data_IF_061523485387
#
_entry.id   IF_061523485387
#
_cell.length_a   1.000
_cell.length_b   1.000
_cell.length_c   1.000
_cell.angle_alpha   90.00
_cell.angle_beta   90.00
_cell.angle_gamma   90.00
#
_symmetry.space_group_name_H-M   'P 1'
#
loop_
_entity.id
_entity.type
_entity.pdbx_description
1 polymer ?
#
# COMPACT_ATOMS: atom_id res chain seq x y z
N UNK A 1 48.83 13.54 -23.18
CA UNK A 1 47.75 13.22 -24.16
C UNK A 1 47.40 12.05 -23.88
N UNK A 2 46.32 12.18 -22.35
CA UNK A 2 45.49 10.82 -21.35
C UNK A 2 44.33 10.71 -22.54
N UNK A 3 44.12 9.78 -22.79
CA UNK A 3 42.56 9.41 -23.70
C UNK A 3 41.57 9.23 -23.28
N UNK A 4 40.82 10.01 -23.07
CA UNK A 4 39.22 10.12 -22.68
C UNK A 4 38.65 8.64 -22.85
N UNK A 5 38.29 8.05 -22.81
CA UNK A 5 38.04 6.42 -22.30
C UNK A 5 35.96 6.82 -22.57
N UNK A 6 35.64 6.30 -23.75
CA UNK A 6 34.51 6.14 -24.20
C UNK A 6 33.01 6.43 -23.22
N UNK A 7 32.13 7.00 -23.63
CA UNK A 7 30.79 6.99 -23.20
C UNK A 7 30.52 5.43 -23.36
N UNK A 8 29.85 4.77 -22.36
CA UNK A 8 29.34 3.75 -22.39
C UNK A 8 28.19 4.05 -22.43
N UNK A 9 27.38 2.88 -23.83
CA UNK A 9 26.17 3.07 -23.87
C UNK A 9 24.96 3.43 -22.66
N UNK A 10 24.22 4.48 -22.20
CA UNK A 10 23.72 5.30 -21.81
C UNK A 10 22.14 4.05 -22.03
N UNK A 11 21.54 2.84 -21.84
CA UNK A 11 20.29 2.48 -21.72
C UNK A 11 19.39 3.00 -21.86
N UNK A 12 18.49 2.69 -22.44
CA UNK A 12 17.18 3.55 -22.06
C UNK A 12 16.27 4.04 -20.89
N UNK A 13 16.09 4.47 -20.28
CA UNK A 13 15.52 4.56 -18.88
C UNK A 13 13.80 4.14 -18.91
N UNK A 14 13.75 3.39 -18.09
CA UNK A 14 12.22 2.68 -17.88
C UNK A 14 11.00 3.81 -17.75
N UNK A 15 10.22 3.64 -18.27
CA UNK A 15 9.07 4.12 -18.54
C UNK A 15 8.31 3.85 -17.13
N UNK A 16 7.79 4.76 -16.32
CA UNK A 16 7.27 4.77 -14.96
C UNK A 16 5.94 5.31 -14.69
N UNK A 17 4.90 4.77 -14.72
CA UNK A 17 3.52 5.49 -14.48
C UNK A 17 3.29 5.35 -12.80
N UNK A 18 3.16 6.03 -12.34
CA UNK A 18 3.13 5.95 -10.53
C UNK A 18 1.69 6.12 -10.74
N UNK A 19 0.59 5.56 -9.93
CA UNK A 19 -0.83 6.07 -9.59
C UNK A 19 -0.26 6.11 -8.12
N UNK A 20 -1.18 7.36 -7.97
CA UNK A 20 -0.92 7.62 -6.14
C UNK A 20 0.29 8.38 -5.83
N UNK A 21 0.42 9.45 -5.47
CA UNK A 21 1.45 9.99 -4.83
C UNK A 21 1.43 11.12 -3.60
N UNK A 22 0.53 10.00 -2.84
CA UNK A 22 0.80 10.13 -1.14
C UNK A 22 2.33 10.16 -0.50
N UNK A 23 2.53 9.70 0.84
CA UNK A 23 3.46 10.10 1.64
C UNK A 23 4.70 8.81 0.60
N UNK A 24 4.17 7.01 0.47
CA UNK A 24 4.57 5.67 -0.08
C UNK A 24 5.16 6.79 -1.32
N UNK A 25 3.84 7.09 -2.36
CA UNK A 25 4.37 7.28 -3.78
C UNK A 25 4.93 8.25 -3.95
N UNK A 26 5.15 9.35 -3.20
CA UNK A 26 5.97 10.47 -3.72
C UNK A 26 7.41 10.12 -3.05
N UNK A 27 7.65 9.21 -2.37
CA UNK A 27 8.67 8.60 -1.92
C UNK A 27 9.58 7.57 -3.09
N UNK A 28 8.05 6.96 -3.40
CA UNK A 28 8.72 5.99 -4.53
C UNK A 28 9.25 6.76 -5.79
N UNK A 29 8.36 7.40 -6.13
CA UNK A 29 8.60 8.64 -7.02
C UNK A 29 10.07 9.19 -7.20
N UNK A 30 10.89 9.68 -6.22
CA UNK A 30 11.80 10.13 -5.39
C UNK A 30 13.20 9.73 -5.73
N UNK A 31 12.42 8.39 -5.47
CA UNK A 31 13.83 7.07 -5.29
C UNK A 31 13.89 6.88 -6.67
N UNK A 32 13.19 7.02 -7.57
CA UNK A 32 13.11 6.53 -8.92
C UNK A 32 13.60 7.34 -9.76
N UNK A 33 13.51 8.37 -9.78
CA UNK A 33 13.99 10.07 -10.49
C UNK A 33 15.26 10.07 -9.82
N UNK A 34 15.70 10.02 -8.91
CA UNK A 34 16.90 10.10 -8.87
C UNK A 34 18.08 9.21 -8.68
N UNK A 35 17.53 7.97 -8.44
CA UNK A 35 18.13 6.69 -9.57
C UNK A 35 18.66 6.65 -11.21
N UNK A 36 17.87 7.71 -11.62
CA UNK A 36 18.51 8.18 -13.09
C UNK A 36 18.21 7.08 -13.93
N UNK A 37 17.65 5.94 -13.26
CA UNK A 37 17.23 4.45 -14.49
C UNK A 37 15.69 4.47 -14.69
N UNK A 38 14.77 5.25 -14.49
CA UNK A 38 13.76 5.36 -14.66
C UNK A 38 12.97 6.75 -14.95
N UNK A 39 12.04 7.33 -15.48
CA UNK A 39 11.49 7.90 -16.08
C UNK A 39 9.85 8.49 -15.72
N UNK A 40 9.21 8.83 -14.44
CA UNK A 40 7.99 8.86 -13.75
C UNK A 40 6.85 10.14 -14.44
N UNK A 41 6.08 9.42 -14.80
CA UNK A 41 4.86 9.69 -15.08
C UNK A 41 3.85 9.83 -14.04
N UNK A 42 3.84 10.91 -12.73
CA UNK A 42 3.01 10.84 -11.83
C UNK A 42 1.55 11.45 -11.91
N UNK A 43 1.08 10.30 -11.20
CA UNK A 43 -0.70 10.95 -11.51
C UNK A 43 -1.44 11.41 -10.08
N UNK A 44 -1.69 12.51 -9.81
CA UNK A 44 -1.84 13.39 -8.90
C UNK A 44 -3.32 13.63 -9.30
N UNK A 45 -4.41 13.60 -7.97
CA UNK A 45 -5.65 13.91 -8.07
C UNK A 45 -5.58 15.58 -7.11
N UNK A 46 -6.17 15.16 -5.69
CA UNK A 46 -6.19 16.40 -4.81
C UNK A 46 -4.85 17.44 -4.41
N UNK A 47 -3.41 17.23 -5.39
CA UNK A 47 -2.60 17.81 -5.05
C UNK A 47 -2.16 18.40 -6.44
N UNK A 48 -2.74 18.03 -7.66
CA UNK A 48 -2.20 18.28 -8.83
C UNK A 48 -1.67 19.66 -8.96
N UNK A 49 -2.88 20.63 -8.52
CA UNK A 49 -2.30 21.85 -9.46
C UNK A 49 -1.28 22.42 -8.57
N UNK A 50 -1.07 22.19 -7.25
CA UNK A 50 0.08 22.43 -6.53
C UNK A 50 1.56 22.21 -6.67
N UNK A 51 1.54 20.60 -6.62
CA UNK A 51 2.72 19.90 -7.47
C UNK A 51 2.92 20.38 -8.54
N UNK A 52 2.33 20.63 -9.81
CA UNK A 52 2.64 20.96 -10.55
C UNK A 52 2.90 22.61 -10.40
N UNK A 53 2.89 23.11 -10.12
CA UNK A 53 3.27 24.62 -9.94
C UNK A 53 4.97 24.93 -9.12
N UNK A 54 4.74 23.83 -7.84
CA UNK A 54 5.80 24.39 -6.93
C UNK A 54 6.51 23.01 -6.25
N UNK A 55 5.70 21.74 -6.80
CA UNK A 55 6.67 21.01 -6.33
C UNK A 55 6.02 19.98 -5.37
N UNK A 56 6.74 18.88 -4.64
CA UNK A 56 6.90 18.45 -3.18
C UNK A 56 8.04 18.63 -2.93
N UNK A 57 7.76 19.23 -1.32
CA UNK A 57 9.19 19.23 -0.42
C UNK A 57 9.25 17.83 0.54
N UNK A 58 10.22 17.32 0.85
CA UNK A 58 10.56 16.26 1.39
C UNK A 58 11.27 16.69 2.94
N UNK A 59 10.76 15.83 3.86
CA UNK A 59 11.61 15.69 4.85
C UNK A 59 11.44 14.82 5.10
N UNK A 60 13.48 13.90 4.91
CA UNK A 60 13.10 12.47 4.82
C UNK A 60 14.28 11.98 5.53
N UNK A 61 14.39 10.54 6.34
CA UNK A 61 15.41 10.14 7.00
C UNK A 61 16.15 9.67 5.55
N UNK A 62 15.91 9.21 4.53
CA UNK A 62 16.95 8.82 3.62
C UNK A 62 17.40 10.06 2.58
N UNK A 63 16.57 11.17 2.67
CA UNK A 63 17.17 11.58 1.55
C UNK A 63 17.31 12.85 2.02
N UNK A 64 17.24 13.74 2.88
CA UNK A 64 17.34 14.55 3.92
C UNK A 64 16.56 15.87 3.58
N UNK A 65 16.57 17.40 3.21
CA UNK A 65 15.32 18.08 3.06
C UNK A 65 15.51 18.61 1.54
N UNK A 66 14.61 18.55 0.49
CA UNK A 66 14.64 18.52 -0.93
C UNK A 66 13.36 19.46 -0.35
N UNK A 67 13.74 20.20 -1.57
CA UNK A 67 12.72 21.32 -2.02
C UNK A 67 12.28 21.23 -3.42
N UNK A 68 10.96 21.00 -3.41
CA UNK A 68 10.31 21.26 -5.17
C UNK A 68 10.76 20.36 -6.41
N UNK A 69 11.13 19.41 -6.19
CA UNK A 69 10.76 18.04 -6.93
C UNK A 69 9.55 17.79 -7.29
N UNK A 70 10.03 17.90 -8.67
CA UNK A 70 9.27 17.03 -9.64
C UNK A 70 9.23 16.00 -10.18
N UNK A 71 8.46 15.05 -10.38
CA UNK A 71 8.58 13.73 -11.48
C UNK A 71 8.59 14.56 -12.66
N UNK A 72 9.57 13.79 -13.80
CA UNK A 72 10.02 14.10 -15.15
C UNK A 72 8.32 14.36 -16.02
N UNK A 73 7.14 13.20 -15.82
CA UNK A 73 5.88 13.73 -15.99
C UNK A 73 4.78 14.03 -15.13
N UNK A 74 3.63 15.05 -14.73
CA UNK A 74 2.93 15.15 -13.99
C UNK A 74 1.48 15.43 -14.40
N UNK A 75 0.44 14.65 -14.41
CA UNK A 75 -0.68 14.13 -15.01
C UNK A 75 -1.71 14.16 -14.13
N UNK A 76 -3.02 14.82 -14.19
CA UNK A 76 -4.21 15.08 -13.21
C UNK A 76 -4.82 13.54 -13.43
N UNK A 77 -4.91 12.90 -14.63
CA UNK A 77 -5.66 11.74 -15.00
C UNK A 77 -4.78 10.65 -15.20
N UNK A 78 -5.27 9.43 -15.30
CA UNK A 78 -4.47 8.26 -16.09
C UNK A 78 -4.43 8.11 -17.16
N UNK A 79 -3.36 8.25 -18.07
CA UNK A 79 -2.98 8.36 -19.69
C UNK A 79 -3.54 6.96 -20.37
N UNK A 80 -4.64 6.90 -21.21
CA UNK A 80 -4.67 6.13 -22.27
C UNK A 80 -3.89 5.52 -22.93
N UNK A 81 -3.27 3.71 -22.88
CA UNK A 81 -2.14 3.93 -23.73
C UNK A 81 -2.93 2.25 -24.35
N UNK A 82 -4.54 2.17 -24.53
CA UNK A 82 -4.77 1.06 -25.09
C UNK A 82 -5.06 1.50 -26.47
N UNK A 83 -4.82 2.48 -27.28
CA UNK A 83 -5.37 2.77 -28.02
C UNK A 83 -4.57 4.12 -28.65
N UNK A 84 -3.09 4.04 -28.22
CA UNK A 84 -2.63 5.57 -28.61
C UNK A 84 -1.10 4.89 -29.14
N UNK A 85 -0.89 5.72 -30.05
CA UNK A 85 1.19 5.76 -30.41
C UNK A 85 1.80 5.96 -29.49
N UNK A 86 1.41 6.14 -28.14
CA UNK A 86 2.51 6.72 -26.91
C UNK A 86 2.88 5.48 -26.49
N UNK A 87 4.54 5.60 -26.58
CA UNK A 87 5.05 4.41 -25.98
C UNK A 87 4.55 4.07 -25.04
N UNK A 88 4.69 2.28 -24.59
CA UNK A 88 4.17 1.78 -23.13
C UNK A 88 4.62 2.41 -22.10
N UNK A 89 3.57 1.58 -21.07
CA UNK A 89 4.56 1.78 -19.87
C UNK A 89 5.66 0.96 -19.64
N UNK A 90 6.71 0.50 -19.08
CA UNK A 90 7.11 -0.65 -18.40
C UNK A 90 6.78 -1.09 -17.25
N UNK A 91 6.68 0.32 -16.43
CA UNK A 91 5.88 -0.47 -15.13
C UNK A 91 4.97 0.73 -15.07
N UNK A 92 3.64 -0.08 -14.02
CA UNK A 92 2.89 0.72 -13.34
C UNK A 92 2.50 0.47 -11.64
N UNK A 93 3.39 1.48 -11.27
CA UNK A 93 3.14 1.15 -9.84
C UNK A 93 1.82 2.01 -8.76
N UNK A 94 1.05 1.04 -8.60
CA UNK A 94 -0.02 1.75 -7.91
C UNK A 94 0.47 1.76 -6.21
N UNK A 95 0.61 3.28 -5.42
CA UNK A 95 0.49 3.35 -4.05
C UNK A 95 -0.83 3.83 -3.36
N UNK A 96 -2.43 4.21 -4.61
CA UNK A 96 -3.31 4.75 -3.62
C UNK A 96 -4.05 3.30 -2.56
N UNK A 97 -4.53 4.17 -2.06
CA UNK A 97 -5.49 3.27 -0.85
C UNK A 97 -6.19 1.98 -1.53
N UNK A 98 -5.95 0.51 -1.36
CA UNK A 98 -6.96 -0.42 -1.55
C UNK A 98 -8.21 -0.79 -1.13
N UNK A 99 -9.45 0.38 -1.99
CA UNK A 99 -11.09 0.49 -1.36
C UNK A 99 -11.37 -0.96 -1.76
N UNK A 100 -11.43 -1.92 -2.49
CA UNK A 100 -12.28 -2.63 -3.46
C UNK A 100 -13.95 -2.58 -2.83
N UNK A 101 -14.31 -2.18 -2.36
CA UNK A 101 -15.47 -2.03 -1.74
C UNK A 101 -16.18 -1.00 -2.71
N UNK A 102 -15.57 0.17 -2.68
CA UNK A 102 -15.37 1.19 -3.16
C UNK A 102 -15.24 1.70 -4.59
N UNK A 103 -16.17 1.69 -5.82
CA UNK A 103 -15.34 1.92 -7.26
C UNK A 103 -14.22 3.73 -6.94
N UNK A 104 -13.76 4.00 -7.78
CA UNK A 104 -13.13 2.78 -8.99
C UNK A 104 -12.55 1.57 -8.57
N UNK A 105 -12.25 0.51 -8.74
CA UNK A 105 -11.51 -0.43 -8.29
C UNK A 105 -10.13 -0.68 -9.05
N UNK A 106 -9.52 -0.97 -8.16
CA UNK A 106 -7.70 -1.10 -8.90
C UNK A 106 -7.85 -1.50 -10.21
N UNK A 107 -8.41 -2.64 -10.79
CA UNK A 107 -8.41 -3.27 -12.18
C UNK A 107 -8.86 -2.23 -13.10
N UNK A 108 -10.04 -1.31 -12.60
CA UNK A 108 -10.60 -0.13 -13.44
C UNK A 108 -9.63 1.23 -13.36
N UNK A 109 -8.65 1.15 -12.38
CA UNK A 109 -7.47 2.21 -12.26
C UNK A 109 -6.50 1.90 -13.34
N UNK A 110 -5.90 0.74 -13.36
CA UNK A 110 -4.89 -0.07 -13.87
C UNK A 110 -5.30 0.25 -15.23
N UNK A 111 -6.55 -0.19 -15.95
CA UNK A 111 -6.85 -0.70 -17.49
C UNK A 111 -6.56 0.42 -18.59
N UNK A 112 -6.26 1.50 -18.31
CA UNK A 112 -6.16 2.69 -19.49
C UNK A 112 -4.66 2.60 -19.85
N UNK A 113 -3.98 2.16 -18.76
CA UNK A 113 -2.24 2.15 -18.90
C UNK A 113 -1.35 1.13 -19.31
N UNK A 114 -2.10 -0.04 -19.42
CA UNK A 114 -1.57 -1.38 -19.30
C UNK A 114 -1.48 -1.94 -20.82
N UNK A 115 -0.45 -1.76 -21.13
CA UNK A 115 -0.12 -3.09 -22.23
C UNK A 115 0.00 -4.12 -22.18
N UNK A 116 -0.64 -5.06 -23.21
CA UNK A 116 -0.47 -6.74 -22.88
C UNK A 116 0.44 -7.46 -22.99
N UNK A 117 0.69 -7.94 -21.93
CA UNK A 117 2.40 -8.92 -22.28
C UNK A 117 3.30 -8.04 -22.39
N UNK A 118 2.99 -6.49 -21.85
CA UNK A 118 4.70 -6.01 -21.91
C UNK A 118 4.81 -5.05 -20.23
N UNK A 119 3.42 -4.91 -19.83
CA UNK A 119 3.54 -3.54 -18.71
C UNK A 119 3.73 -4.90 -17.57
N UNK A 120 4.74 -4.64 -16.35
CA UNK A 120 4.79 -5.14 -14.98
C UNK A 120 3.82 -4.25 -14.06
N UNK A 121 2.92 -4.36 -14.02
CA UNK A 121 2.18 -3.79 -12.99
C UNK A 121 2.97 -4.29 -11.48
N UNK A 122 3.14 -3.71 -10.41
CA UNK A 122 3.56 -2.85 -8.84
C UNK A 122 2.51 -2.88 -8.01
N UNK A 123 2.28 -3.30 -7.12
CA UNK A 123 1.33 -3.53 -6.06
C UNK A 123 2.06 -3.25 -4.65
N UNK A 124 2.43 -1.75 -4.26
CA UNK A 124 2.73 -1.28 -3.34
C UNK A 124 1.96 -0.73 -1.98
N UNK A 125 0.87 -1.67 -2.10
CA UNK A 125 -0.36 -1.36 -1.16
C UNK A 125 -0.34 -2.19 -0.13
N UNK A 126 -0.95 -2.31 0.86
CA UNK A 126 -1.03 -2.62 1.90
C UNK A 126 -2.30 -4.14 2.29
N UNK A 127 -2.26 -5.32 2.79
CA UNK A 127 -3.01 -6.04 3.30
C UNK A 127 -2.62 -7.22 2.44
N UNK A 128 -3.55 -8.23 2.28
CA UNK A 128 -3.77 -9.41 1.99
C UNK A 128 -4.35 -9.38 0.22
N UNK A 129 -3.96 -10.57 -0.17
CA UNK A 129 -5.03 -10.39 -1.76
C UNK A 129 -4.75 -9.62 -2.57
N UNK A 130 -4.51 -8.71 -2.21
CA UNK A 130 -4.63 -7.12 -3.09
C UNK A 130 -4.10 -7.42 -4.60
N UNK A 131 -3.61 -8.61 -4.89
CA UNK A 131 -3.23 -9.39 -6.37
C UNK A 131 -3.93 -9.70 -7.36
N UNK A 132 -4.65 -10.52 -6.39
CA UNK A 132 -5.95 -11.66 -7.26
C UNK A 132 -6.31 -10.96 -8.36
N UNK A 133 -7.12 -9.84 -8.21
CA UNK A 133 -7.92 -9.18 -9.55
C UNK A 133 -7.04 -8.96 -10.84
N UNK A 134 -5.98 -8.72 -10.45
CA UNK A 134 -4.79 -8.46 -11.42
C UNK A 134 -4.83 -9.47 -12.90
N UNK A 135 -4.45 -10.70 -12.30
CA UNK A 135 -4.01 -11.80 -13.49
C UNK A 135 -5.21 -11.71 -13.97
N UNK A 136 -6.55 -12.45 -12.85
CA UNK A 136 -7.40 -12.24 -13.79
C UNK A 136 -8.21 -11.61 -14.57
N UNK A 137 -7.89 -9.92 -14.75
CA UNK A 137 -7.94 -8.88 -15.65
C UNK A 137 -7.03 -8.69 -16.78
N UNK A 138 -5.72 -8.93 -16.52
CA UNK A 138 -4.49 -9.08 -17.23
C UNK A 138 -3.75 -10.23 -17.29
N UNK A 139 -4.41 -11.35 -17.95
CA UNK A 139 -3.69 -12.61 -17.86
C UNK A 139 -2.68 -13.03 -18.27
N UNK A 140 -2.25 -12.18 -19.20
CA UNK A 140 -0.47 -11.90 -19.99
C UNK A 140 0.22 -11.09 -19.66
N UNK A 141 0.05 -10.06 -18.20
CA UNK A 141 0.74 -9.49 -17.56
C UNK A 141 1.25 -9.86 -16.07
N UNK A 142 2.76 -9.52 -16.01
CA UNK A 142 2.95 -9.78 -14.57
C UNK A 142 2.57 -8.53 -13.43
N UNK A 143 2.77 -9.40 -12.56
CA UNK A 143 1.69 -8.88 -11.26
C UNK A 143 3.12 -8.69 -10.31
N UNK A 144 3.57 -7.73 -9.95
CA UNK A 144 4.60 -7.54 -8.65
C UNK A 144 3.74 -7.34 -7.07
N UNK A 145 4.02 -8.07 -6.23
CA UNK A 145 3.71 -7.65 -4.76
C UNK A 145 4.80 -7.30 -3.95
N UNK A 146 4.85 -6.09 -3.68
CA UNK A 146 5.65 -5.23 -2.90
C UNK A 146 5.61 -5.22 -1.37
N UNK A 147 6.08 -5.37 -0.77
CA UNK A 147 5.60 -5.17 1.11
C UNK A 147 7.10 -4.09 1.46
N UNK A 148 5.68 -3.02 1.62
CA UNK A 148 6.59 -2.06 1.78
C UNK A 148 6.93 -1.44 3.67
N UNK A 149 7.81 -0.99 4.03
CA UNK A 149 7.87 -0.10 5.06
C UNK A 149 9.03 0.67 5.12
N UNK A 150 7.54 1.82 5.38
CA UNK A 150 8.20 3.16 5.16
C UNK A 150 7.14 4.02 6.28
N UNK A 151 7.14 4.57 6.81
CA UNK A 151 7.08 5.91 7.52
C UNK A 151 6.78 7.39 6.84
N UNK A 152 6.02 7.25 5.69
CA UNK A 152 5.67 8.21 5.11
C UNK A 152 4.46 8.36 4.64
N UNK A 153 4.22 10.08 4.89
CA UNK A 153 2.87 10.33 4.83
C UNK A 153 2.88 11.90 4.72
N UNK A 154 2.01 12.53 3.34
CA UNK A 154 1.78 14.05 3.58
C UNK A 154 1.57 14.82 4.56
N UNK A 155 1.76 15.57 5.43
CA UNK A 155 1.66 16.37 6.60
C UNK A 155 0.93 17.80 6.06
N UNK A 156 1.37 18.39 5.02
CA UNK A 156 0.38 19.17 4.21
C UNK A 156 0.48 19.47 2.84
N UNK A 157 -0.82 19.84 1.93
CA UNK A 157 -0.39 19.61 0.88
C UNK A 157 1.15 20.23 0.29
N UNK A 158 1.52 18.79 -0.83
CA UNK A 158 2.81 19.33 -1.04
C UNK A 158 4.02 19.01 0.00
N UNK A 159 3.99 18.98 1.29
CA UNK A 159 4.81 18.45 1.96
C UNK A 159 4.75 16.98 2.46
N UNK A 160 5.89 16.40 2.27
CA UNK A 160 5.90 14.76 2.71
C UNK A 160 7.08 14.47 3.72
N UNK A 161 6.67 14.05 5.00
CA UNK A 161 7.63 13.77 6.00
C UNK A 161 7.59 12.17 6.01
N UNK A 162 8.79 11.61 5.66
CA UNK A 162 8.95 10.26 5.83
C UNK A 162 10.50 10.04 7.25
N UNK A 163 9.59 9.27 8.51
CA UNK A 163 10.68 8.87 8.90
C UNK A 163 10.78 7.67 9.54
N UNK A 164 10.75 7.15 8.68
CA UNK A 164 11.40 5.26 8.70
C UNK A 164 11.96 5.19 7.09
N UNK A 165 13.20 4.43 7.12
CA UNK A 165 13.77 3.89 6.18
C UNK A 165 12.73 3.16 4.78
N UNK A 166 12.83 3.47 3.82
CA UNK A 166 11.97 2.97 2.49
C UNK A 166 12.71 1.84 2.38
N UNK A 167 12.22 0.56 3.07
CA UNK A 167 12.62 -0.69 2.81
C UNK A 167 11.59 -1.72 2.41
N UNK A 168 11.68 -2.54 1.25
CA UNK A 168 10.53 -3.10 0.56
C UNK A 168 11.11 -4.60 0.15
N UNK A 169 10.38 -5.47 0.47
CA UNK A 169 10.43 -6.94 -0.19
C UNK A 169 9.73 -6.64 -1.41
N UNK A 170 10.01 -7.66 -2.07
CA UNK A 170 9.02 -7.36 -4.04
C UNK A 170 9.15 -8.72 -4.32
N UNK A 171 8.26 -9.48 -4.86
CA UNK A 171 8.51 -10.41 -5.56
C UNK A 171 6.79 -10.79 -6.48
N UNK A 172 6.90 -11.72 -7.42
CA UNK A 172 6.11 -11.83 -8.39
C UNK A 172 4.98 -12.28 -7.75
N UNK A 173 3.75 -11.75 -8.16
CA UNK A 173 2.27 -12.81 -7.26
C UNK A 173 2.25 -14.06 -8.77
N UNK A 174 2.49 -15.20 -8.37
CA UNK A 174 2.39 -15.96 -9.35
C UNK A 174 1.17 -16.06 -10.51
N UNK A 175 1.44 -16.11 -11.80
CA UNK A 175 0.54 -16.43 -12.99
C UNK A 175 0.82 -17.54 -13.73
N UNK A 176 -0.16 -18.58 -13.55
CA UNK A 176 0.14 -19.76 -14.00
C UNK A 176 0.46 -20.29 -15.41
N UNK A 177 -0.07 -18.84 -15.98
CA UNK A 177 -0.16 -18.48 -17.58
C UNK A 177 1.34 -18.30 -18.51
N UNK A 178 2.16 -18.04 -17.11
CA UNK A 178 3.40 -16.91 -17.19
C UNK A 178 5.01 -17.44 -16.64
N UNK A 179 5.57 -17.40 -17.52
CA UNK A 179 7.08 -18.03 -17.15
C UNK A 179 7.68 -17.55 -15.80
N UNK A 180 7.97 -18.55 -14.85
CA UNK A 180 8.28 -18.18 -13.71
C UNK A 180 9.46 -17.38 -13.29
N UNK A 181 10.09 -17.38 -14.20
CA UNK A 181 11.72 -16.53 -14.55
C UNK A 181 11.31 -15.06 -15.00
N UNK A 182 10.25 -15.17 -16.21
CA UNK A 182 10.60 -13.82 -16.43
C UNK A 182 10.20 -12.94 -15.52
N UNK A 183 8.88 -13.67 -14.54
CA UNK A 183 7.92 -12.94 -13.68
C UNK A 183 9.50 -12.21 -12.60
N UNK A 184 10.41 -13.46 -12.35
CA UNK A 184 11.67 -13.00 -10.85
C UNK A 184 12.37 -12.07 -12.33
N UNK A 185 12.80 -12.12 -13.18
CA UNK A 185 13.34 -11.28 -13.64
C UNK A 185 12.78 -9.77 -14.14
N UNK A 186 11.51 -9.79 -14.15
CA UNK A 186 10.74 -8.13 -13.83
C UNK A 186 10.83 -7.98 -12.48
N UNK A 187 10.85 -8.87 -11.46
CA UNK A 187 11.06 -8.41 -10.25
C UNK A 187 12.16 -7.64 -9.71
N UNK A 188 13.48 -8.19 -10.57
CA UNK A 188 14.88 -7.86 -10.40
C UNK A 188 15.28 -6.72 -11.06
N UNK A 189 14.75 -6.39 -12.64
CA UNK A 189 14.70 -5.33 -13.02
C UNK A 189 14.29 -4.25 -11.97
N UNK A 190 13.12 -4.78 -11.59
CA UNK A 190 12.09 -3.67 -10.84
C UNK A 190 13.09 -3.12 -9.42
N UNK A 191 13.67 -3.95 -8.59
CA UNK A 191 14.28 -3.70 -7.52
C UNK A 191 15.55 -3.02 -8.00
N UNK A 192 16.26 -3.29 -8.80
CA UNK A 192 17.58 -2.91 -9.73
C UNK A 192 17.26 -1.58 -10.28
N UNK A 193 16.02 -0.76 -10.61
CA UNK A 193 15.68 0.58 -11.08
C UNK A 193 15.36 1.44 -9.87
N UNK A 194 14.64 1.37 -9.12
CA UNK A 194 14.01 1.45 -7.61
C UNK A 194 15.58 1.61 -6.77
N UNK A 195 16.00 0.96 -6.62
CA UNK A 195 17.40 0.95 -5.64
C UNK A 195 18.72 1.84 -6.15
N UNK A 196 18.07 2.29 -7.52
CA UNK A 196 19.45 3.03 -8.18
C UNK A 196 20.40 4.01 -7.54
N UNK A 197 19.30 4.65 -6.49
CA UNK A 197 19.79 5.86 -6.11
C UNK A 197 20.27 5.59 -4.39
N UNK A 198 20.47 4.53 -4.15
CA UNK A 198 21.32 3.93 -2.80
C UNK A 198 20.53 4.35 -1.53
N UNK A 199 19.71 5.09 -1.98
CA UNK A 199 18.89 6.00 -0.53
C UNK A 199 17.73 4.72 -0.29
N UNK A 200 17.46 3.54 -0.73
CA UNK A 200 16.60 3.15 -0.27
C UNK A 200 16.85 1.43 -0.43
N UNK A 201 16.13 0.74 0.10
CA UNK A 201 15.97 -1.49 -0.09
C UNK A 201 15.14 -1.40 -0.83
N UNK A 202 15.13 -2.18 -2.22
CA UNK A 202 14.27 -3.00 -2.40
C UNK A 202 14.60 -4.34 -2.65
N UNK A 203 14.40 -5.49 -1.71
CA UNK A 203 15.36 -6.83 -1.97
C UNK A 203 13.89 -7.71 -2.96
N UNK A 204 14.85 -8.13 -3.66
CA UNK A 204 13.97 -9.46 -4.34
C UNK A 204 14.05 -10.37 -3.50
N UNK A 205 12.66 -11.48 -3.46
CA UNK A 205 12.19 -12.78 -3.16
C UNK A 205 11.39 -13.44 -3.65
N UNK A 206 11.43 -14.69 -4.57
CA UNK A 206 10.87 -15.31 -4.69
C UNK A 206 9.27 -15.39 -4.61
N UNK A 207 8.99 -14.98 -3.26
CA UNK A 207 7.77 -15.00 -3.02
C UNK A 207 7.66 -14.15 -1.22
N UNK A 208 7.01 -13.79 -1.23
CA UNK A 208 6.44 -12.25 -0.39
C UNK A 208 5.71 -12.81 1.00
N UNK A 209 4.91 -14.18 0.81
CA UNK A 209 3.75 -14.48 1.70
C UNK A 209 4.37 -14.34 3.00
N UNK A 210 5.66 -14.71 3.36
CA UNK A 210 6.00 -14.14 4.77
C UNK A 210 6.40 -12.95 5.32
N UNK A 211 6.92 -11.88 4.28
CA UNK A 211 6.59 -10.46 4.54
C UNK A 211 5.56 -10.13 4.52
N UNK A 212 4.00 -10.33 3.94
CA UNK A 212 3.13 -10.06 3.97
C UNK A 212 2.20 -10.20 5.05
N UNK A 213 1.90 -12.36 5.65
CA UNK A 213 1.95 -12.40 6.90
C UNK A 213 2.25 -11.61 8.25
N UNK A 214 3.65 -11.49 8.09
CA UNK A 214 4.68 -10.92 8.79
C UNK A 214 4.01 -9.51 9.13
N UNK A 215 3.53 -8.39 8.08
CA UNK A 215 3.10 -6.83 8.48
C UNK A 215 1.28 -7.11 9.08
N UNK A 216 0.95 -7.99 8.51
CA UNK A 216 -0.40 -7.79 9.19
C UNK A 216 -0.95 -8.38 10.51
N UNK A 217 0.15 -8.53 11.60
CA UNK A 217 0.53 -8.83 12.60
C UNK A 217 0.45 -7.70 13.08
N UNK A 218 0.82 -6.56 12.13
CA UNK A 218 0.84 -4.90 13.19
C UNK A 218 -0.35 -4.28 12.59
N UNK A 219 -0.89 -4.46 10.94
CA UNK A 219 -1.69 -3.81 10.12
C UNK A 219 -3.17 -4.03 10.62
N UNK A 220 -3.16 -5.75 10.80
CA UNK A 220 -5.08 -6.33 11.12
C UNK A 220 -4.65 -5.86 12.35
N UNK A 221 -3.90 -6.20 13.64
CA UNK A 221 -4.15 -5.67 14.82
C UNK A 221 -4.00 -4.56 15.27
N UNK A 222 -3.25 -3.89 15.61
CA UNK A 222 -2.82 -2.70 16.14
C UNK A 222 -3.57 -1.78 14.96
N UNK A 223 -3.20 -1.27 14.00
CA UNK A 223 -3.64 -0.59 12.91
C UNK A 223 -5.10 -0.40 13.10
N UNK A 224 -5.83 -1.31 13.38
CA UNK A 224 -7.74 -1.57 12.85
C UNK A 224 -8.07 -1.11 14.04
N UNK A 225 -7.15 -2.08 15.20
CA UNK A 225 -7.38 -1.36 16.28
C UNK A 225 -7.84 -0.09 17.11
N UNK A 226 -6.31 0.78 16.88
CA UNK A 226 -6.41 1.96 17.00
C UNK A 226 -7.40 2.76 16.32
N UNK A 227 -8.01 2.39 14.91
CA UNK A 227 -9.01 2.93 14.27
C UNK A 227 -10.74 3.06 14.65
N UNK A 228 -10.72 1.57 15.60
CA UNK A 228 -11.94 2.00 16.02
C UNK A 228 -11.52 2.46 17.01
N UNK A 229 -10.97 2.42 17.99
CA UNK A 229 -10.40 2.86 19.72
C UNK A 229 -10.46 4.51 19.41
N UNK A 230 -9.65 4.92 18.57
CA UNK A 230 -9.38 6.18 18.40
C UNK A 230 -8.17 6.38 19.53
N UNK A 231 -7.26 5.48 20.31
CA UNK A 231 -6.19 5.23 20.68
C UNK A 231 -5.07 5.30 19.46
N UNK A 232 -4.04 6.19 19.49
CA UNK A 232 -3.28 5.81 18.97
C UNK A 232 -2.22 4.29 19.87
N UNK A 233 -1.10 4.21 19.20
CA UNK A 233 -0.59 2.94 19.60
C UNK A 233 0.22 2.93 20.88
N UNK A 234 0.98 4.62 21.53
CA UNK A 234 1.67 4.54 22.63
C UNK A 234 0.04 4.73 23.82
N UNK A 235 -1.04 5.12 23.48
CA UNK A 235 -2.45 4.72 24.22
C UNK A 235 -2.81 3.48 24.15
N UNK A 236 -2.40 2.98 23.25
CA UNK A 236 -3.08 1.33 23.38
C UNK A 236 -2.25 0.20 24.07
N UNK A 237 -1.07 0.63 24.70
CA UNK A 237 -0.27 0.21 25.12
C UNK A 237 -0.23 0.45 26.57
N UNK A 238 -0.87 2.03 27.04
CA UNK A 238 -1.44 2.75 28.31
C UNK A 238 -2.70 2.14 28.89
N UNK A 239 -3.56 1.69 27.84
CA UNK A 239 -5.08 1.33 27.89
C UNK A 239 -4.93 -0.19 28.94
N UNK A 240 -5.49 0.03 29.85
CA UNK A 240 -5.50 -1.54 30.94
C UNK A 240 -5.78 -2.56 29.87
N UNK A 241 -5.51 -3.49 30.03
CA UNK A 241 -5.72 -5.13 29.30
C UNK A 241 -5.74 -4.70 28.00
N UNK A 242 -6.01 -4.03 27.49
CA UNK A 242 -5.88 -4.00 25.69
C UNK A 242 -4.94 -4.51 24.88
N UNK A 243 -3.21 -4.50 25.34
CA UNK A 243 -2.56 -5.53 25.07
C UNK A 243 -2.57 -7.34 25.00
N UNK A 244 -3.48 -7.60 26.12
CA UNK A 244 -3.41 -8.64 26.36
C UNK A 244 -4.54 -9.82 26.70
N UNK A 245 -5.99 -8.74 26.42
CA UNK A 245 -6.69 -9.24 25.45
C UNK A 245 -7.32 -8.91 24.16
N UNK A 246 -6.48 -8.13 23.74
CA UNK A 246 -7.04 -7.81 22.53
C UNK A 246 -6.17 -8.08 21.58
N UNK A 247 -4.56 -7.24 21.37
CA UNK A 247 -3.74 -7.46 20.66
C UNK A 247 -3.07 -8.32 20.39
N UNK A 248 -2.70 -9.17 21.70
CA UNK A 248 -2.03 -10.16 21.31
C UNK A 248 -2.82 -11.54 20.69
N UNK A 249 -3.59 -11.72 21.32
CA UNK A 249 -4.58 -12.98 20.84
C UNK A 249 -4.83 -12.02 19.55
N UNK A 250 -5.12 -11.54 19.17
CA UNK A 250 -5.46 -10.98 17.40
C UNK A 250 -4.00 -11.34 16.43
N UNK A 251 -2.85 -10.91 17.09
CA UNK A 251 -1.85 -11.61 16.17
C UNK A 251 -1.40 -13.26 16.33
N UNK A 252 -2.21 -13.71 17.49
CA UNK A 252 -1.81 -15.13 17.55
C UNK A 252 -2.55 -15.87 16.63
N UNK A 253 -4.18 -15.11 16.22
CA UNK A 253 -5.19 -15.67 15.11
C UNK A 253 -4.21 -15.11 13.20
N UNK A 254 -3.65 -14.24 13.69
CA UNK A 254 -3.23 -13.69 12.53
C UNK A 254 -1.68 -15.39 12.27
N UNK A 255 -1.30 -15.63 13.28
CA UNK A 255 -0.24 -16.62 13.24
C UNK A 255 -0.44 -17.67 12.66
N UNK A 256 -2.03 -18.19 13.68
CA UNK A 256 -2.29 -19.66 13.52
C UNK A 256 -2.90 -19.41 11.93
N UNK A 257 -3.59 -18.53 11.26
CA UNK A 257 -3.82 -18.32 9.91
C UNK A 257 -3.01 -18.59 9.36
N UNK A 258 -1.91 -17.95 9.18
CA UNK A 258 -0.28 -17.66 8.47
C UNK A 258 0.16 -19.58 8.52
N UNK A 259 0.15 -19.97 9.30
CA UNK A 259 0.64 -21.06 9.51
C UNK A 259 0.27 -22.75 8.71
N UNK A 260 -1.53 -22.15 8.90
CA UNK A 260 -2.42 -23.01 8.48
C UNK A 260 -2.54 -22.80 6.61
N UNK A 261 -1.28 -22.04 6.04
CA UNK A 261 -0.97 -21.52 4.56
C UNK A 261 0.43 -21.99 4.49
N UNK A 262 0.86 -22.60 5.50
CA UNK A 262 2.53 -22.72 5.67
C UNK A 262 3.54 -22.03 5.75
N UNK A 263 2.90 -20.31 5.86
CA UNK A 263 3.76 -19.86 6.70
C UNK A 263 4.03 -19.82 8.18
N UNK A 264 5.28 -19.92 8.64
CA UNK A 264 5.47 -20.28 10.14
C UNK A 264 5.94 -18.61 10.97
N UNK A 265 5.09 -17.65 11.26
CA UNK A 265 5.53 -16.67 11.87
C UNK A 265 5.91 -16.62 13.42
N UNK A 266 7.15 -17.09 13.67
CA UNK A 266 7.71 -17.17 15.23
C UNK A 266 6.70 -15.94 16.21
N UNK A 267 7.07 -16.61 17.27
CA UNK A 267 6.37 -16.24 18.37
C UNK A 267 7.06 -14.48 19.03
N UNK A 268 8.12 -14.94 19.12
CA UNK A 268 8.75 -13.08 19.26
C UNK A 268 8.33 -11.97 18.44
N UNK A 269 7.79 -12.72 17.45
CA UNK A 269 7.45 -11.39 16.54
C UNK A 269 6.07 -10.47 16.87
N UNK A 270 5.23 -11.26 17.58
CA UNK A 270 4.47 -10.83 18.52
C UNK A 270 4.94 -9.33 19.44
N UNK A 271 5.61 -9.73 20.30
CA UNK A 271 5.97 -9.20 21.05
C UNK A 271 6.94 -7.97 20.49
N UNK A 272 7.57 -8.10 19.08
CA UNK A 272 8.57 -6.97 18.46
C UNK A 272 7.66 -6.09 18.07
N UNK A 273 6.02 -6.55 17.37
CA UNK A 273 5.10 -5.81 17.02
C UNK A 273 4.47 -5.17 17.88
N UNK A 274 4.38 -5.68 19.03
CA UNK A 274 3.61 -4.77 20.23
C UNK A 274 4.35 -3.77 20.87
N UNK A 275 5.87 -4.01 20.71
CA UNK A 275 6.79 -2.85 21.07
C UNK A 275 7.02 -1.96 19.76
N UNK A 276 6.62 -2.19 18.71
CA UNK A 276 7.70 -1.75 17.65
C UNK A 276 7.96 -0.24 17.55
N UNK A 277 6.02 0.61 18.46
CA UNK A 277 6.66 2.08 18.33
C UNK A 277 6.69 2.01 19.91
N UNK A 278 7.58 2.97 20.01
CA UNK A 278 7.82 3.60 21.66
C UNK A 278 6.58 4.20 22.27
N UNK A 279 6.68 3.64 23.35
CA UNK A 279 5.47 4.10 24.11
C UNK A 279 5.25 5.81 24.23
N UNK A 280 5.84 6.60 24.01
CA UNK A 280 6.08 7.69 24.20
C UNK A 280 5.77 8.69 22.78
N UNK A 281 6.04 8.00 21.33
CA UNK A 281 5.80 8.31 20.39
C UNK A 281 3.88 8.74 20.12
N UNK A 282 3.14 7.65 20.90
CA UNK A 282 1.78 8.71 20.16
C UNK A 282 1.38 8.39 18.85
N UNK A 283 2.14 7.45 18.07
CA UNK A 283 1.89 7.33 16.82
C UNK A 283 0.53 7.08 16.19
N UNK A 284 -0.31 7.57 15.39
CA UNK A 284 -1.45 7.61 15.08
C UNK A 284 -1.13 6.57 14.14
N UNK A 285 -1.73 5.13 13.67
CA UNK A 285 -1.25 4.41 12.60
C UNK A 285 -2.23 4.54 11.30
N UNK A 286 -1.92 4.14 9.64
CA UNK A 286 -2.37 4.79 8.94
C UNK A 286 -3.82 4.57 8.73
N UNK A 287 -4.45 3.63 9.19
CA UNK A 287 -6.23 3.23 8.98
C UNK A 287 -6.81 4.00 9.74
N UNK A 288 -6.18 4.71 11.18
CA UNK A 288 -6.38 6.00 12.12
C UNK A 288 -6.60 6.74 11.42
N UNK A 289 -5.63 7.68 11.35
CA UNK A 289 -5.25 8.96 10.45
C UNK A 289 -6.66 9.08 9.52
N UNK A 290 -6.96 7.75 7.94
CA UNK A 290 -7.76 7.85 7.63
C UNK A 290 -9.10 7.85 8.64
N UNK A 291 -9.33 7.33 9.15
CA UNK A 291 -10.84 7.46 9.93
C UNK A 291 -10.94 8.71 10.22
N UNK A 292 -10.04 9.40 10.66
CA UNK A 292 -9.67 10.72 11.61
C UNK A 292 -10.13 11.93 10.39
N UNK A 293 -9.80 11.55 9.43
CA UNK A 293 -9.95 12.41 7.69
C UNK A 293 -11.35 12.43 7.74
N UNK A 294 -12.47 11.50 7.87
CA UNK A 294 -13.18 11.16 6.69
C UNK A 294 -13.45 10.41 6.01
N UNK A 295 -11.91 9.66 5.62
CA UNK A 295 -11.43 8.50 4.15
C UNK A 295 -11.98 7.27 4.62
N UNK A 296 -12.27 6.65 3.26
CA UNK A 296 -12.36 4.94 3.45
C UNK A 296 -11.30 4.30 3.52
N UNK A 297 -11.15 3.28 4.92
CA UNK A 297 -9.91 2.27 4.97
C UNK A 297 -9.78 1.06 4.28
N UNK A 298 -8.80 0.61 4.01
CA UNK A 298 -8.38 -0.33 3.61
C UNK A 298 -8.43 -1.95 4.35
N UNK A 299 -9.50 -1.93 5.21
CA UNK A 299 -10.15 -2.54 6.03
C UNK A 299 -10.22 -4.25 5.23
N UNK A 300 -11.02 -3.51 4.29
CA UNK A 300 -11.26 -5.52 3.55
C UNK A 300 -9.84 -6.29 3.09
N UNK A 301 -8.56 -5.90 2.70
CA UNK A 301 -7.59 -5.99 2.34
C UNK A 301 -6.41 -6.42 3.66
N UNK A 302 -6.40 -5.29 4.36
CA UNK A 302 -5.75 -5.87 5.84
C UNK A 302 -6.39 -6.35 7.05
N UNK A 303 -7.71 -6.83 6.76
CA UNK A 303 -8.23 -7.24 8.14
C UNK A 303 -9.23 -8.49 7.47
N UNK A 304 -9.94 -8.12 6.75
CA UNK A 304 -11.30 -9.60 5.89
C UNK A 304 -10.60 -9.92 5.21
N UNK A 305 -9.85 -10.05 4.25
CA UNK A 305 -9.16 -10.95 3.64
C UNK A 305 -8.34 -12.15 4.83
N UNK A 306 -7.10 -11.57 5.41
CA UNK A 306 -6.90 -13.06 6.64
C UNK A 306 -8.10 -13.17 7.26
N UNK A 307 -8.75 -12.57 7.44
CA UNK A 307 -10.00 -13.25 8.38
C UNK A 307 -11.14 -14.65 7.36
N UNK A 308 -10.85 -13.84 5.97
CA UNK A 308 -11.59 -15.31 5.42
C UNK A 308 -10.30 -16.19 5.15
N UNK A 309 -9.16 -15.61 4.77
CA UNK A 309 -8.25 -17.16 4.72
C UNK A 309 -8.44 -17.91 5.79
N UNK A 310 -8.05 -17.43 6.95
CA UNK A 310 -7.91 -18.12 8.48
C UNK A 310 -9.00 -19.02 8.45
N UNK A 311 -10.16 -18.64 8.53
CA UNK A 311 -11.45 -19.50 8.19
C UNK A 311 -11.99 -20.40 7.33
N UNK A 312 -11.23 -20.23 5.95
CA UNK A 312 -11.04 -21.34 5.08
C UNK A 312 -10.32 -22.46 5.35
N UNK A 313 -9.19 -22.33 6.27
CA UNK A 313 -8.58 -23.48 6.72
C UNK A 313 -9.36 -23.78 8.01
N UNK A 314 -10.39 -23.41 8.56
CA UNK A 314 -10.87 -23.65 10.11
C UNK A 314 -9.83 -23.11 11.05
N UNK A 315 -9.50 -21.95 10.89
CA UNK A 315 -8.91 -21.76 12.21
C UNK A 315 -9.44 -20.39 12.53
N UNK A 316 -9.77 -20.57 13.98
CA UNK A 316 -10.62 -19.80 14.91
C UNK A 316 -10.36 -18.27 14.66
N UNK A 317 -11.23 -17.18 14.19
CA UNK A 317 -11.05 -16.23 14.08
C UNK A 317 -11.69 -14.99 14.81
N UNK A 318 -12.00 -15.12 16.14
CA UNK A 318 -13.05 -14.47 16.80
C UNK A 318 -12.91 -12.75 16.82
N UNK A 319 -11.55 -12.68 17.55
CA UNK A 319 -11.21 -11.13 17.76
C UNK A 319 -11.48 -10.21 16.11
N UNK A 320 -10.65 -10.70 15.30
CA UNK A 320 -10.23 -10.06 14.01
C UNK A 320 -11.75 -10.32 13.36
N UNK A 321 -12.56 -11.41 13.70
CA UNK A 321 -13.98 -11.27 13.01
C UNK A 321 -15.10 -9.88 13.75
N UNK A 322 -14.98 -10.19 14.73
CA UNK A 322 -15.31 -8.59 15.40
C UNK A 322 -14.73 -7.72 15.08
N UNK A 323 -13.64 -7.22 14.82
CA UNK A 323 -12.97 -5.78 14.08
C UNK A 323 -13.35 -5.82 13.11
N UNK A 324 -13.42 -6.96 12.27
CA UNK A 324 -13.70 -6.63 10.66
C UNK A 324 -15.49 -6.49 10.38
N UNK A 325 -16.42 -6.89 11.88
CA UNK A 325 -17.49 -6.05 11.56
C UNK A 325 -17.58 -4.91 11.92
N UNK A 326 -17.21 -4.53 12.80
CA UNK A 326 -16.99 -2.70 13.50
C UNK A 326 -16.41 -2.08 11.84
N UNK A 327 -15.28 -2.44 11.59
CA UNK A 327 -14.78 -1.46 10.72
C UNK A 327 -15.87 -1.59 9.30
N UNK A 328 -16.55 -2.47 9.10
CA UNK A 328 -17.30 -2.78 8.06
C UNK A 328 -18.55 -1.47 8.15
N UNK A 329 -19.29 -1.52 9.74
CA UNK A 329 -20.29 -0.44 10.49
C UNK A 329 -19.23 1.09 9.70
N UNK A 330 -18.11 1.04 10.47
CA UNK A 330 -17.20 2.53 10.41
C UNK A 330 -17.67 2.80 8.74
N UNK A 331 -16.88 2.10 8.12
CA UNK A 331 -17.09 2.10 6.23
C UNK A 331 -18.35 3.06 6.10
N UNK A 332 -19.42 1.92 6.22
CA UNK A 332 -20.83 2.36 6.05
C UNK A 332 -21.01 3.63 6.61
N UNK A 333 -20.80 3.98 7.92
CA UNK A 333 -21.24 5.36 7.93
C UNK A 333 -19.97 6.58 7.38
N UNK A 334 -18.83 6.46 6.89
CA UNK A 334 -18.06 6.87 5.93
C UNK A 334 -18.75 7.08 4.88
N UNK A 335 -19.74 6.18 4.28
CA UNK A 335 -19.97 6.17 2.98
C UNK A 335 -21.19 6.84 3.15
N UNK A 336 -22.00 6.53 4.16
CA UNK A 336 -23.72 7.89 4.18
C UNK A 336 -22.99 9.15 4.32
N UNK A 337 -21.67 9.28 4.91
CA UNK A 337 -21.18 10.77 5.45
C UNK A 337 -20.70 11.68 4.19
N UNK A 338 -20.09 10.52 2.99
CA UNK A 338 -19.76 11.18 1.55
C UNK A 338 -21.22 10.70 0.63
N UNK A 339 -22.38 10.76 1.09
CA UNK A 339 -23.56 11.04 0.19
C UNK A 339 -23.52 9.63 -0.86
N UNK A 340 -22.43 8.33 -0.33
CA UNK A 340 -22.72 7.42 -1.21
C UNK A 340 -23.83 5.43 -0.63
N UNK A 341 -25.01 6.51 0.72
CA UNK A 341 -25.92 5.60 0.92
C UNK A 341 -26.95 6.31 1.23
N UNK A 342 -27.96 6.13 1.04
CA UNK A 342 -29.47 6.83 1.03
C UNK A 342 -29.95 6.41 3.04
N UNK A 343 -30.25 7.52 3.24
CA UNK A 343 -30.89 7.09 4.94
C UNK A 343 -32.64 7.36 4.75
N UNK A 344 -33.27 6.79 4.94
CA UNK A 344 -34.62 6.88 5.52
C UNK A 344 -34.74 7.54 6.33
N UNK A 345 -35.95 8.79 5.98
CA UNK A 345 -36.30 9.68 7.24
C UNK A 345 -36.45 9.25 8.67
N UNK A 346 -36.32 9.81 9.86
CA UNK A 346 -36.59 9.24 10.75
C UNK A 346 -38.18 9.09 10.80
N UNK A 347 -38.39 7.90 11.27
CA UNK A 347 -40.04 7.62 11.50
C UNK A 347 -40.20 8.29 13.23
N UNK A 348 -40.95 9.10 13.48
CA UNK A 348 -41.56 9.24 15.23
C UNK A 348 -42.47 7.85 15.75
N UNK A 349 -41.65 6.76 16.21
CA UNK A 349 -42.31 5.92 16.79
C UNK A 349 -42.95 6.58 18.00
N UNK A 350 -43.05 7.95 18.63
CA UNK A 350 -43.56 8.37 19.84
C UNK A 350 -45.28 8.68 19.69
N UNK A 351 -45.71 8.87 18.50
CA UNK A 351 -47.23 8.69 17.68
C UNK A 351 -47.98 7.61 17.43
N UNK A 352 -47.37 6.52 17.50
CA UNK A 352 -48.09 5.41 16.99
C UNK A 352 -49.43 4.59 18.20
N UNK A 353 -50.43 5.40 18.13
CA UNK A 353 -51.39 4.16 18.89
C UNK A 353 -51.36 2.91 18.75
N UNK A 354 -50.93 2.31 19.66
CA UNK A 354 -51.04 0.93 20.42
C UNK A 354 -52.43 0.18 19.64
#
# INVERSE_FOLDING_TARGET
MVSVAEHGSVGSKARVLLIGCGGIGSVAALNLELGGKAVVTAVLRSNFTHVKQYGINFRSIDHGVIEGFKPSTIVNQIPDVTDSEAEPFRFIICTTKNTPDVPPTIVDLLKPAVTIGHTVIVLMQNGLNIEIPVPKAFPQNICLSSVTFCGSHEVATGEVLQEDNDRSTIGAFRNEKLWPEDENNAAREFCAIYTAGGKCVADFKPDVAFSRWRKLLYNACLNSMCAVTDLDTGRMQLADSALDLLVRPAMNEIRAAAKAHGIDLPEELVELMVSMDPITMYNPPSMQVDMRKGRFTEFENIVGEPVRAGLSKGVSMPILSTMYSLLKALQWRTRERRGMVGIPARVDHTTTTR
#
